data_IF_257310477535
#
_entry.id   IF_257310477535
#
_cell.length_a   1.000
_cell.length_b   1.000
_cell.length_c   1.000
_cell.angle_alpha   90.00
_cell.angle_beta   90.00
_cell.angle_gamma   90.00
#
_symmetry.space_group_name_H-M   'P 1'
#
loop_
_entity.id
_entity.type
_entity.pdbx_description
1 polymer ?
#
# COMPACT_ATOMS: atom_id res chain seq x y z
N UNK A 1 -20.69 -10.06 -0.67
CA UNK A 1 -20.53 -9.52 1.00
C UNK A 1 -20.62 -10.74 1.98
N UNK A 2 -21.55 -11.56 1.63
CA UNK A 2 -21.88 -12.72 2.94
C UNK A 2 -20.93 -13.96 2.95
N UNK A 3 -20.32 -14.19 1.87
CA UNK A 3 -18.77 -15.16 1.86
C UNK A 3 -18.08 -14.43 2.90
N UNK A 4 -17.74 -13.05 2.61
CA UNK A 4 -16.69 -12.44 4.11
C UNK A 4 -17.46 -13.16 5.52
N UNK A 5 -18.65 -13.37 5.80
CA UNK A 5 -19.29 -13.46 7.20
C UNK A 5 -18.05 -14.40 7.76
N UNK A 6 -17.68 -15.39 6.66
CA UNK A 6 -17.06 -17.02 7.11
C UNK A 6 -15.24 -16.63 7.41
N UNK A 7 -14.89 -15.33 7.45
CA UNK A 7 -13.49 -15.16 7.41
C UNK A 7 -13.65 -14.13 8.74
N UNK A 8 -12.73 -14.98 9.86
CA UNK A 8 -12.38 -14.04 10.97
C UNK A 8 -11.32 -13.19 10.81
N UNK A 9 -11.86 -11.76 11.16
CA UNK A 9 -11.38 -10.54 10.24
C UNK A 9 -10.40 -9.91 11.75
N UNK A 10 -9.24 -10.13 11.48
CA UNK A 10 -8.31 -9.35 12.17
C UNK A 10 -8.03 -7.88 12.15
N UNK A 11 -8.38 -7.07 12.81
CA UNK A 11 -8.37 -5.58 12.12
C UNK A 11 -6.87 -4.85 12.94
N UNK A 12 -5.67 -4.50 12.43
CA UNK A 12 -4.76 -3.42 12.59
C UNK A 12 -5.05 -2.04 12.27
N UNK A 13 -5.26 -0.87 12.86
CA UNK A 13 -5.42 0.48 12.75
C UNK A 13 -3.97 1.17 12.69
N UNK A 14 -3.41 2.01 12.27
CA UNK A 14 -2.73 3.16 12.33
C UNK A 14 -2.80 4.25 12.06
N UNK A 15 -2.38 5.07 12.74
CA UNK A 15 -2.12 6.52 12.34
C UNK A 15 -0.74 7.09 11.63
N UNK A 16 -0.56 7.75 10.39
CA UNK A 16 0.78 7.91 9.64
C UNK A 16 0.95 9.77 9.48
N UNK A 17 1.96 10.37 9.80
CA UNK A 17 2.26 11.09 9.31
C UNK A 17 2.67 11.29 8.08
N UNK A 18 2.25 11.65 6.97
CA UNK A 18 2.70 11.80 5.87
C UNK A 18 3.28 13.15 5.08
N UNK A 19 3.73 14.23 6.26
CA UNK A 19 4.40 15.77 5.79
C UNK A 19 5.26 15.41 4.85
N UNK A 20 6.17 14.51 4.86
CA UNK A 20 7.63 14.48 4.02
C UNK A 20 6.83 13.95 2.47
N UNK A 21 6.08 13.53 2.14
CA UNK A 21 5.75 12.81 1.24
C UNK A 21 4.75 13.84 0.59
N UNK A 22 3.98 14.78 1.31
CA UNK A 22 3.30 15.69 0.87
C UNK A 22 4.41 16.71 0.16
N UNK A 23 5.40 16.74 0.68
CA UNK A 23 6.25 18.12 0.61
C UNK A 23 7.01 17.13 -0.90
N UNK A 24 7.20 16.11 -1.11
CA UNK A 24 8.13 15.45 -1.89
C UNK A 24 7.36 15.48 -3.06
N UNK A 25 5.80 15.33 -2.90
CA UNK A 25 4.75 15.36 -4.29
C UNK A 25 5.06 17.07 -4.73
N UNK A 26 4.63 17.66 -3.58
CA UNK A 26 4.53 19.36 -3.99
C UNK A 26 5.59 19.77 -5.05
N UNK A 27 6.80 19.16 -4.31
CA UNK A 27 8.77 19.80 -5.01
C UNK A 27 8.41 18.84 -6.78
N UNK A 28 8.09 17.56 -6.84
CA UNK A 28 8.04 17.02 -8.30
C UNK A 28 7.30 17.00 -9.06
N UNK A 29 5.28 17.35 -8.38
CA UNK A 29 4.39 17.15 -9.36
C UNK A 29 4.57 17.79 -10.68
N UNK A 30 5.15 19.51 -10.65
CA UNK A 30 5.13 20.04 -12.12
C UNK A 30 6.43 19.21 -12.82
N UNK A 31 7.40 18.76 -12.35
CA UNK A 31 8.38 18.22 -13.44
C UNK A 31 7.83 16.76 -14.14
N UNK A 32 6.96 15.93 -12.64
CA UNK A 32 6.56 15.03 -13.41
C UNK A 32 5.62 15.15 -14.62
N UNK A 33 4.58 15.85 -14.31
CA UNK A 33 3.62 16.29 -15.27
C UNK A 33 4.02 16.58 -16.78
N UNK A 34 5.11 17.84 -16.28
CA UNK A 34 6.03 18.22 -17.90
C UNK A 34 6.84 17.03 -18.53
N UNK A 35 7.24 15.84 -17.61
CA UNK A 35 8.10 14.92 -18.56
C UNK A 35 7.03 13.45 -18.77
N UNK A 36 5.91 13.18 -17.83
CA UNK A 36 5.25 12.21 -18.21
C UNK A 36 3.79 12.71 -18.63
N UNK A 37 3.32 13.79 -18.61
CA UNK A 37 1.73 14.53 -19.19
C UNK A 37 0.59 13.65 -17.73
N UNK A 38 1.26 13.01 -16.73
CA UNK A 38 0.36 12.62 -15.92
C UNK A 38 0.36 13.08 -14.50
N UNK A 39 -1.20 13.56 -13.69
CA UNK A 39 -1.32 13.77 -12.77
C UNK A 39 0.09 12.90 -11.51
N UNK A 40 0.51 13.63 -10.41
CA UNK A 40 1.09 12.99 -9.56
C UNK A 40 0.23 12.71 -8.74
N UNK A 41 -0.28 11.56 -8.15
CA UNK A 41 -1.62 11.61 -6.89
C UNK A 41 -0.40 10.40 -5.97
N UNK A 42 -0.73 10.01 -4.72
CA UNK A 42 -0.47 9.23 -3.60
C UNK A 42 -0.58 8.23 -3.81
N UNK A 43 -1.39 7.60 -4.84
CA UNK A 43 -1.88 6.10 -4.98
C UNK A 43 -0.77 5.32 -5.72
N UNK A 44 -0.11 5.67 -6.17
CA UNK A 44 0.96 5.18 -7.02
C UNK A 44 2.13 4.84 -6.50
N UNK A 45 2.24 5.80 -4.99
CA UNK A 45 3.10 5.26 -3.91
C UNK A 45 2.52 3.82 -3.29
N UNK A 46 1.41 4.14 -2.69
CA UNK A 46 0.79 2.88 -1.54
C UNK A 46 1.01 1.94 -2.37
N UNK A 47 0.85 1.92 -3.75
CA UNK A 47 1.01 0.41 -4.49
C UNK A 47 2.27 -0.36 -3.81
N UNK A 48 2.97 0.73 -4.96
CA UNK A 48 4.57 0.30 -5.02
C UNK A 48 5.18 0.12 -3.39
N UNK A 49 4.91 1.17 -2.26
CA UNK A 49 4.66 0.08 -1.13
C UNK A 49 3.99 -0.89 -0.64
N UNK A 50 3.13 -1.33 -1.13
CA UNK A 50 2.33 -2.36 -0.92
C UNK A 50 3.34 -3.50 -1.37
N UNK A 51 3.66 -3.45 -2.73
CA UNK A 51 4.24 -4.41 -3.05
C UNK A 51 5.88 -4.70 -2.39
N UNK A 52 6.35 -3.81 -2.26
CA UNK A 52 7.89 -4.15 -1.21
C UNK A 52 7.67 -4.46 0.41
N UNK A 53 6.33 -4.12 0.91
CA UNK A 53 5.95 -4.98 2.09
C UNK A 53 5.90 -6.08 1.96
N UNK A 54 4.92 -7.10 0.61
CA UNK A 54 4.40 -7.88 0.71
C UNK A 54 5.59 -9.24 0.10
N UNK A 55 6.58 -7.93 -0.06
CA UNK A 55 7.98 -9.45 -0.51
C UNK A 55 8.55 -9.94 0.54
N UNK A 56 8.04 -9.06 2.06
CA UNK A 56 8.57 -10.20 2.96
C UNK A 56 7.72 -10.96 3.51
N UNK A 57 6.20 -11.19 3.51
CA UNK A 57 5.31 -12.14 3.34
C UNK A 57 5.52 -13.14 2.30
N UNK A 58 6.96 -13.09 1.43
CA UNK A 58 7.03 -14.17 0.37
C UNK A 58 5.63 -14.62 -1.17
N UNK A 59 5.27 -13.83 -1.26
CA UNK A 59 4.33 -13.99 -2.00
C UNK A 59 4.55 -13.69 -3.47
N UNK A 60 4.45 -14.71 -4.21
CA UNK A 60 4.33 -15.05 -5.42
C UNK A 60 4.50 -13.97 -6.87
N UNK A 61 2.63 -13.41 -6.42
CA UNK A 61 2.30 -12.32 -7.48
C UNK A 61 1.87 -11.29 -7.01
N UNK A 62 1.85 -10.38 -6.94
CA UNK A 62 1.58 -8.45 -6.44
C UNK A 62 0.75 -8.30 -7.25
N UNK A 63 -0.75 -8.85 -7.24
CA UNK A 63 -1.91 -8.13 -7.89
C UNK A 63 -2.66 -7.22 -7.15
N UNK A 64 -2.40 -5.80 -6.99
CA UNK A 64 -3.13 -5.09 -6.36
C UNK A 64 -4.19 -4.84 -6.90
N UNK A 65 -5.47 -5.04 -6.09
CA UNK A 65 -6.83 -4.66 -6.43
C UNK A 65 -7.17 -2.83 -5.88
N UNK A 66 -7.42 -2.22 -6.37
CA UNK A 66 -7.84 -0.68 -6.25
C UNK A 66 -9.19 -0.66 -6.02
N UNK A 67 -9.77 -0.32 -5.17
CA UNK A 67 -11.49 0.02 -4.85
C UNK A 67 -11.43 1.31 -5.28
N UNK A 68 -11.83 1.14 -6.79
CA UNK A 68 -12.80 2.42 -7.38
C UNK A 68 -14.24 2.87 -7.47
N UNK A 69 -14.42 3.95 -7.15
CA UNK A 69 -16.28 5.00 -7.26
C UNK A 69 -16.32 4.45 -8.77
N UNK A 70 -17.48 4.08 -8.97
CA UNK A 70 -17.77 4.28 -10.63
C UNK A 70 -19.18 4.70 -11.01
N UNK A 71 -19.87 4.87 -11.98
CA UNK A 71 -21.50 5.39 -12.00
C UNK A 71 -22.11 3.70 -11.73
N UNK A 72 -21.64 2.71 -12.19
CA UNK A 72 -22.07 1.59 -11.61
C UNK A 72 -22.32 0.69 -10.30
N UNK A 73 -21.53 1.43 -9.78
CA UNK A 73 -20.82 1.26 -8.34
C UNK A 73 -19.74 1.01 -7.81
N UNK A 74 -19.13 0.67 -6.60
CA UNK A 74 -18.01 0.00 -6.12
C UNK A 74 -17.35 -1.05 -6.83
N UNK A 75 -16.50 -0.54 -7.80
CA UNK A 75 -15.29 -1.83 -8.90
C UNK A 75 -14.01 -1.91 -8.18
N UNK A 76 -13.28 -3.11 -8.10
CA UNK A 76 -11.87 -3.14 -7.58
C UNK A 76 -11.73 -4.21 -8.70
N UNK A 77 -10.91 -3.25 -9.95
CA UNK A 77 -10.37 -3.51 -10.69
C UNK A 77 -8.55 -4.14 -10.25
N UNK A 78 -7.64 -4.72 -11.13
CA UNK A 78 -6.60 -5.13 -10.68
C UNK A 78 -5.31 -4.84 -11.39
N UNK A 79 -4.24 -4.30 -11.05
CA UNK A 79 -2.83 -3.89 -11.54
C UNK A 79 -2.13 -4.99 -10.92
N UNK A 80 -1.48 -6.05 -12.08
CA UNK A 80 -1.00 -7.18 -12.29
C UNK A 80 0.41 -6.86 -12.08
N UNK A 81 1.40 -7.65 -11.52
CA UNK A 81 2.94 -7.62 -11.00
C UNK A 81 3.17 -6.34 -11.01
N UNK A 82 2.85 -5.72 -9.68
CA UNK A 82 2.94 -4.31 -9.74
C UNK A 82 4.60 -4.64 -8.94
N UNK A 83 5.55 -5.64 -8.43
CA UNK A 83 6.44 -6.18 -8.28
C UNK A 83 7.82 -5.76 -9.20
N UNK A 84 7.52 -5.69 -10.57
CA UNK A 84 8.14 -5.60 -11.85
C UNK A 84 7.62 -3.91 -12.38
N UNK A 85 6.80 -3.31 -11.95
CA UNK A 85 6.02 -2.25 -12.28
C UNK A 85 6.80 -1.59 -11.66
N UNK A 86 7.69 0.22 -12.51
CA UNK A 86 7.74 1.63 -11.66
C UNK A 86 6.34 2.25 -11.33
N UNK A 87 7.33 3.63 -10.40
CA UNK A 87 5.96 4.14 -10.18
C UNK A 87 4.85 4.72 -11.03
N UNK A 88 5.96 5.18 -12.31
CA UNK A 88 5.43 5.60 -13.49
C UNK A 88 4.50 4.81 -13.85
N UNK A 89 4.86 3.39 -14.18
CA UNK A 89 3.95 2.80 -14.82
C UNK A 89 3.00 2.32 -14.26
N UNK A 90 3.03 2.24 -13.13
CA UNK A 90 1.70 2.18 -11.81
C UNK A 90 0.58 3.08 -12.49
N UNK A 91 1.07 4.38 -12.01
CA UNK A 91 0.70 5.92 -12.56
C UNK A 91 -0.36 5.58 -14.11
N UNK A 92 -0.17 5.09 -14.77
CA UNK A 92 -0.24 5.01 -15.92
C UNK A 92 -1.73 3.93 -16.10
N UNK A 93 -1.08 2.75 -15.23
CA UNK A 93 -2.01 1.91 -15.43
C UNK A 93 -3.45 2.25 -14.94
N UNK A 94 -3.50 2.33 -13.22
CA UNK A 94 -4.18 3.20 -12.43
C UNK A 94 -4.92 4.50 -13.23
N UNK A 95 -4.26 5.15 -13.93
CA UNK A 95 -5.46 6.04 -15.08
C UNK A 95 -5.78 5.29 -15.86
N UNK A 96 -5.62 4.15 -16.66
CA UNK A 96 -6.26 3.71 -17.77
C UNK A 96 -7.10 2.62 -16.95
N UNK A 97 -7.12 2.04 -16.00
CA UNK A 97 -8.15 1.62 -15.05
C UNK A 97 -9.53 2.46 -14.63
N UNK A 98 -8.90 3.63 -13.96
CA UNK A 98 -9.74 4.88 -13.66
C UNK A 98 -11.15 5.06 -15.01
N UNK A 99 -9.73 5.52 -16.33
CA UNK A 99 -10.51 5.69 -17.67
C UNK A 99 -11.59 4.80 -18.02
N UNK A 100 -11.49 3.54 -17.47
CA UNK A 100 -12.06 2.74 -18.44
C UNK A 100 -13.41 2.01 -17.16
N UNK A 101 -13.17 2.46 -16.18
CA UNK A 101 -14.05 2.13 -15.01
C UNK A 101 -14.88 3.53 -15.25
N UNK A 102 -14.63 4.69 -15.26
CA UNK A 102 -15.66 6.06 -15.34
C UNK A 102 -16.77 5.39 -17.14
N UNK A 103 -15.60 4.77 -17.85
CA UNK A 103 -16.44 4.35 -18.83
C UNK A 103 -17.43 2.99 -19.06
N UNK A 104 -17.82 2.13 -17.61
CA UNK A 104 -18.37 0.96 -17.99
C UNK A 104 -17.64 -0.40 -18.89
N UNK A 105 -16.01 0.10 -19.73
CA UNK A 105 -15.30 -0.68 -20.26
C UNK A 105 -14.68 -1.68 -19.48
N UNK A 106 -14.17 -2.03 -18.24
CA UNK A 106 -13.45 -3.06 -17.40
C UNK A 106 -13.92 -4.36 -17.84
N UNK A 107 -12.58 -5.13 -18.41
CA UNK A 107 -12.51 -6.17 -18.73
C UNK A 107 -12.74 -7.31 -17.99
N UNK A 108 -13.03 -8.67 -18.01
CA UNK A 108 -13.05 -9.23 -16.87
C UNK A 108 -11.54 -9.42 -16.26
N UNK A 109 -10.45 -9.38 -17.61
CA UNK A 109 -9.01 -9.86 -16.66
C UNK A 109 -8.58 -8.71 -15.73
N UNK A 110 -9.12 -7.39 -15.69
CA UNK A 110 -8.92 -6.07 -14.79
C UNK A 110 -9.72 -6.19 -13.50
N UNK A 111 -10.75 -7.05 -13.41
CA UNK A 111 -11.37 -7.49 -12.47
C UNK A 111 -11.02 -8.70 -11.66
N UNK A 112 -10.35 -10.06 -12.13
CA UNK A 112 -10.00 -10.90 -12.07
C UNK A 112 -8.46 -10.82 -10.86
N UNK A 113 -8.08 -11.88 -10.40
CA UNK A 113 -6.95 -12.51 -10.01
C UNK A 113 -5.96 -11.36 -8.84
N UNK A 114 -6.85 -10.48 -8.67
CA UNK A 114 -6.54 -9.92 -6.94
C UNK A 114 -6.03 -10.86 -5.92
N UNK A 115 -4.70 -9.97 -6.01
CA UNK A 115 -4.18 -11.11 -4.47
C UNK A 115 -4.20 -9.78 -2.52
N UNK A 116 -4.04 -8.51 -2.84
CA UNK A 116 -4.60 -7.63 -2.12
C UNK A 116 -4.91 -6.66 -2.50
N UNK A 117 -6.16 -5.73 -1.36
CA UNK A 117 -7.07 -4.72 -2.09
C UNK A 117 -6.46 -3.63 -1.48
N UNK A 118 -6.32 -2.36 -1.98
CA UNK A 118 -6.19 -1.13 -1.56
C UNK A 118 -7.86 -0.69 -1.68
N UNK A 119 -8.41 0.50 -0.73
CA UNK A 119 -9.56 1.37 -0.51
C UNK A 119 -8.97 2.77 -0.39
N UNK A 120 -9.03 3.41 -1.09
CA UNK A 120 -8.75 4.74 -0.48
C UNK A 120 -10.35 5.73 -0.20
N UNK A 121 -10.77 5.73 0.93
CA UNK A 121 -11.95 6.11 1.47
C UNK A 121 -12.21 7.71 1.97
N UNK A 122 -10.87 8.36 1.81
CA UNK A 122 -10.63 9.93 1.76
C UNK A 122 -10.98 10.34 3.38
N UNK A 123 -10.20 10.91 3.94
CA UNK A 123 -10.46 11.72 5.15
C UNK A 123 -9.83 12.56 5.58
N UNK A 124 -9.79 13.55 5.98
CA UNK A 124 -8.99 15.05 6.60
C UNK A 124 -9.05 15.02 8.23
N UNK A 125 -8.08 14.98 8.79
CA UNK A 125 -8.18 15.06 10.45
C UNK A 125 -7.15 16.14 10.95
N UNK A 126 -7.90 17.10 11.95
CA UNK A 126 -7.40 17.83 12.60
C UNK A 126 -5.71 17.56 13.20
N UNK A 127 -4.99 18.42 13.15
CA UNK A 127 -3.69 18.10 14.44
C UNK A 127 -3.54 19.12 15.39
N UNK A 128 -2.74 19.52 16.74
CA UNK A 128 -2.41 20.35 17.55
C UNK A 128 -0.88 20.33 16.97
N UNK A 129 -0.47 21.47 16.90
CA UNK A 129 1.13 21.54 16.52
C UNK A 129 1.78 22.06 17.54
N UNK A 130 3.19 22.35 17.84
CA UNK A 130 4.46 22.21 19.06
C UNK A 130 4.30 23.23 19.26
N UNK A 131 3.57 24.00 18.93
CA UNK A 131 3.19 25.59 19.50
C UNK A 131 2.09 25.57 20.26
N UNK A 132 1.03 24.56 20.44
CA UNK A 132 -0.26 24.26 21.17
C UNK A 132 -1.38 25.26 19.99
N UNK A 133 -0.74 25.28 18.64
CA UNK A 133 -2.34 25.92 18.03
C UNK A 133 -2.71 24.60 16.70
N UNK A 134 -4.01 24.77 16.71
CA UNK A 134 -4.43 23.60 15.26
C UNK A 134 -4.08 23.86 14.42
N UNK A 135 -3.23 22.95 13.70
CA UNK A 135 -2.50 22.98 12.31
C UNK A 135 -3.44 21.59 11.50
N UNK A 136 -3.17 22.40 10.66
CA UNK A 136 -4.07 20.32 9.60
C UNK A 136 -2.77 19.45 9.74
N UNK A 137 -3.02 18.45 10.22
CA UNK A 137 -2.08 17.28 9.97
C UNK A 137 -1.88 17.14 8.39
N UNK A 138 -0.67 16.41 7.89
CA UNK A 138 -1.06 15.42 7.03
C UNK A 138 -1.10 14.03 7.41
N UNK A 139 -1.76 14.01 8.67
CA UNK A 139 -2.35 12.53 8.80
C UNK A 139 -2.92 11.86 7.96
N UNK A 140 -2.87 10.61 7.72
CA UNK A 140 -2.90 9.40 6.83
C UNK A 140 -3.35 8.12 7.78
N UNK A 141 -4.59 7.70 8.19
CA UNK A 141 -5.32 6.73 8.54
C UNK A 141 -5.17 5.49 8.07
N UNK A 142 -4.47 4.60 8.09
CA UNK A 142 -4.42 3.66 7.94
C UNK A 142 -5.41 2.21 8.76
N UNK A 143 -5.40 1.26 7.98
CA UNK A 143 -6.31 -0.02 8.25
C UNK A 143 -6.37 -1.17 7.59
N UNK A 144 -5.55 -2.05 8.04
CA UNK A 144 -5.65 -3.23 7.55
C UNK A 144 -6.87 -4.51 8.27
N UNK A 145 -7.27 -5.34 7.13
CA UNK A 145 -7.48 -6.26 7.56
C UNK A 145 -7.54 -7.36 6.94
N UNK A 146 -7.53 -8.55 7.80
CA UNK A 146 -6.74 -9.79 7.36
C UNK A 146 -7.30 -11.26 8.06
N UNK A 147 -7.23 -12.12 7.67
CA UNK A 147 -7.68 -13.64 7.63
C UNK A 147 -6.48 -13.94 8.60
N UNK A 148 -7.16 -14.17 10.01
CA UNK A 148 -6.63 -14.47 10.89
C UNK A 148 -6.53 -16.37 11.33
N UNK A 149 -6.86 -16.60 10.20
CA UNK A 149 -7.14 -17.96 10.06
C UNK A 149 -5.68 -18.51 9.65
N UNK A 150 -4.65 -17.51 8.85
CA UNK A 150 -3.48 -17.90 8.16
C UNK A 150 -2.75 -17.02 8.19
N UNK A 151 -3.08 -15.37 8.70
CA UNK A 151 -1.66 -14.66 9.22
C UNK A 151 -2.45 -14.29 10.93
N UNK A 152 -0.90 -13.97 11.70
CA UNK A 152 -1.34 -13.12 12.72
C UNK A 152 -0.88 -12.05 13.20
N UNK A 153 -1.50 -11.30 14.38
CA UNK A 153 -1.08 -10.08 14.41
C UNK A 153 0.24 -9.50 14.59
N UNK A 154 1.36 -10.29 14.46
CA UNK A 154 2.66 -10.03 14.75
C UNK A 154 3.13 -9.65 12.71
N UNK A 155 2.83 -10.53 12.11
CA UNK A 155 2.96 -10.42 11.09
C UNK A 155 2.22 -9.23 10.13
N UNK A 156 1.34 -9.07 10.17
CA UNK A 156 0.15 -8.08 9.90
C UNK A 156 1.00 -6.16 10.50
N UNK A 157 1.43 -6.33 12.03
CA UNK A 157 2.28 -5.73 12.32
C UNK A 157 3.21 -4.78 11.59
N UNK A 158 4.40 -6.15 11.71
CA UNK A 158 5.40 -6.11 10.85
C UNK A 158 5.76 -5.46 9.15
N UNK A 159 4.08 -6.03 8.79
CA UNK A 159 4.22 -5.67 7.19
C UNK A 159 3.74 -3.97 7.33
N UNK A 160 2.64 -3.60 8.36
CA UNK A 160 2.43 -2.22 8.35
C UNK A 160 3.64 -1.35 8.68
N UNK A 161 4.52 -1.38 10.17
CA UNK A 161 5.58 -1.15 10.33
C UNK A 161 6.34 -0.63 8.88
N UNK A 162 6.69 -1.91 8.18
CA UNK A 162 7.54 -1.41 6.95
C UNK A 162 6.74 -0.31 5.68
N UNK A 163 5.66 -0.97 5.27
CA UNK A 163 5.15 0.38 4.54
C UNK A 163 5.14 1.37 5.38
N UNK A 164 4.78 1.93 6.77
CA UNK A 164 4.80 3.30 7.34
C UNK A 164 6.37 3.86 6.74
N UNK A 165 7.37 2.97 7.29
CA UNK A 165 8.73 3.47 6.91
C UNK A 165 8.88 3.70 5.71
N UNK A 166 8.24 3.33 4.90
CA UNK A 166 8.07 4.02 3.14
C UNK A 166 7.55 5.36 3.40
N UNK A 167 6.50 5.20 3.93
CA UNK A 167 5.54 6.94 3.79
C UNK A 167 6.43 7.86 4.50
N UNK A 168 6.77 7.74 5.82
CA UNK A 168 7.20 8.17 6.65
C UNK A 168 8.72 9.03 6.07
N UNK A 169 9.68 8.52 5.15
CA UNK A 169 10.89 8.54 4.71
C UNK A 169 10.60 7.80 3.36
N UNK A 170 10.77 8.95 2.60
CA UNK A 170 10.60 8.63 1.16
C UNK A 170 11.64 8.24 0.33
N UNK A 171 12.15 8.84 0.89
CA UNK A 171 14.13 8.80 0.34
C UNK A 171 14.32 7.04 0.54
N UNK A 172 13.70 6.47 1.70
CA UNK A 172 14.05 5.00 1.36
C UNK A 172 13.47 4.65 0.45
N UNK A 173 12.32 4.60 0.34
CA UNK A 173 11.98 4.03 -1.52
C UNK A 173 13.20 4.37 -2.07
N UNK A 174 13.26 5.63 -2.99
CA UNK A 174 14.68 5.80 -3.77
C UNK A 174 15.92 4.70 -3.54
N UNK A 175 16.02 4.71 -2.52
CA UNK A 175 17.42 3.98 -1.80
C UNK A 175 17.03 2.06 -2.29
N UNK A 176 16.05 1.79 -1.94
CA UNK A 176 15.23 0.19 -2.22
C UNK A 176 15.01 0.36 -3.86
N UNK A 177 14.42 1.32 -4.53
CA UNK A 177 14.28 1.18 -5.90
C UNK A 177 15.75 1.06 -6.89
N UNK A 178 16.66 2.09 -6.09
CA UNK A 178 18.11 1.47 -6.61
C UNK A 178 19.17 0.44 -6.33
N UNK A 179 18.27 -0.11 -5.45
CA UNK A 179 19.59 -1.44 -4.50
C UNK A 179 18.55 -2.69 -5.08
N UNK A 180 16.92 -2.70 -5.36
CA UNK A 180 16.33 -3.30 -6.38
C UNK A 180 16.67 -3.92 -8.10
N UNK A 181 17.36 -3.02 -8.62
CA UNK A 181 18.02 -3.02 -9.88
C UNK A 181 19.55 -3.87 -10.05
N UNK A 182 20.08 -3.45 -8.64
CA UNK A 182 21.20 -3.99 -8.66
C UNK A 182 21.53 -5.65 -7.93
N UNK A 183 21.54 -7.00 -8.18
CA UNK A 183 21.52 -8.67 -7.36
C UNK A 183 21.32 -8.19 -5.88
N UNK A 184 20.30 -8.81 -6.15
CA UNK A 184 19.63 -9.27 -5.08
C UNK A 184 20.12 -10.49 -4.35
N UNK A 185 21.17 -10.82 -4.32
CA UNK A 185 21.63 -12.41 -3.93
C UNK A 185 22.67 -11.94 -2.83
N UNK A 186 23.53 -10.66 -2.63
CA UNK A 186 24.26 -10.63 -1.47
C UNK A 186 23.99 -9.30 -0.24
N UNK A 187 23.75 -10.12 0.42
CA UNK A 187 24.32 -9.36 2.20
C UNK A 187 23.90 -7.95 2.13
N UNK A 188 23.08 -7.41 3.19
CA UNK A 188 22.87 -6.06 3.59
C UNK A 188 22.70 -6.65 5.11
N UNK A 189 23.92 -6.57 6.29
CA UNK A 189 23.32 -6.47 7.93
C UNK A 189 22.31 -6.21 8.07
N UNK A 190 22.36 -4.97 7.72
CA UNK A 190 21.47 -3.45 8.17
C UNK A 190 19.82 -4.11 7.78
N UNK A 191 20.01 -5.11 7.24
CA UNK A 191 18.06 -5.78 7.45
C UNK A 191 18.22 -6.42 8.10
N UNK A 192 19.57 -7.21 9.15
CA UNK A 192 18.67 -8.22 9.97
C UNK A 192 18.56 -7.00 11.34
N UNK A 193 19.65 -5.73 11.31
CA UNK A 193 18.91 -4.93 12.32
C UNK A 193 17.11 -4.17 12.81
N UNK A 194 16.77 -4.30 11.70
CA UNK A 194 15.48 -3.44 11.65
C UNK A 194 14.32 -4.93 12.01
N UNK A 195 14.86 -6.27 11.27
CA UNK A 195 14.25 -7.51 11.69
C UNK A 195 14.44 -7.82 13.84
N UNK A 196 15.56 -7.23 14.32
CA UNK A 196 15.57 -7.38 15.53
C UNK A 196 15.12 -6.37 16.44
N UNK A 197 14.78 -5.46 16.08
CA UNK A 197 14.03 -4.33 17.21
C UNK A 197 12.55 -4.72 16.90
N UNK A 198 12.17 -5.60 18.43
CA UNK A 198 10.90 -6.21 19.18
C UNK A 198 9.70 -4.89 19.24
N UNK A 199 8.68 -5.62 18.22
CA UNK A 199 7.11 -4.98 18.89
C UNK A 199 7.20 -5.68 20.31
N UNK A 200 6.59 -5.21 20.79
CA UNK A 200 5.87 -6.03 22.23
C UNK A 200 6.21 -7.28 22.54
N UNK A 201 6.81 -8.08 23.52
CA UNK A 201 6.83 -9.70 23.90
C UNK A 201 5.28 -10.02 23.46
N UNK A 202 5.11 -11.07 22.94
CA UNK A 202 4.62 -12.20 23.32
C UNK A 202 4.96 -13.35 22.36
N UNK A 203 4.91 -14.23 23.18
CA UNK A 203 6.35 -15.26 22.16
C UNK A 203 5.85 -16.56 21.43
N UNK A 204 6.64 -16.52 20.71
CA UNK A 204 6.17 -18.16 19.58
C UNK A 204 5.34 -18.22 18.66
N UNK A 205 5.30 -18.58 17.54
CA UNK A 205 5.11 -19.83 17.00
C UNK A 205 5.60 -19.65 15.14
N UNK A 206 6.15 -20.85 14.54
CA UNK A 206 6.49 -21.17 13.55
C UNK A 206 5.91 -20.55 12.53
N UNK A 207 6.82 -20.50 11.22
CA UNK A 207 6.71 -20.16 10.09
C UNK A 207 6.17 -21.62 9.23
N UNK A 208 4.75 -21.35 8.62
CA UNK A 208 4.69 -22.84 7.28
C UNK A 208 3.44 -21.87 6.72
N UNK A 209 3.18 -22.12 5.52
CA UNK A 209 2.05 -22.07 4.57
C UNK A 209 1.84 -20.46 4.15
N UNK A 210 2.04 -20.37 3.82
CA UNK A 210 0.93 -19.15 2.54
C UNK A 210 0.72 -19.24 0.79
N UNK A 211 -0.38 -20.19 0.47
CA UNK A 211 -0.62 -20.90 -0.66
C UNK A 211 -2.24 -21.27 -0.55
N UNK A 212 -2.67 -20.16 -0.39
CA UNK A 212 -4.86 -19.92 -0.76
C UNK A 212 -4.83 -18.97 -1.38
N UNK A 213 -5.72 -18.78 -2.55
CA UNK A 213 -6.07 -17.57 -3.18
C UNK A 213 -7.10 -16.32 -2.85
N UNK A 214 -7.00 -16.22 -0.94
CA UNK A 214 -7.75 -15.37 -0.57
C UNK A 214 -6.79 -14.07 -0.68
N UNK A 215 -8.42 -12.70 -0.97
CA UNK A 215 -7.80 -11.93 -0.49
C UNK A 215 -7.52 -11.35 0.85
N UNK A 216 -5.90 -11.21 0.53
CA UNK A 216 -5.14 -11.66 2.15
C UNK A 216 -5.29 -10.34 3.11
N UNK A 217 -5.11 -9.01 2.29
CA UNK A 217 -5.11 -7.82 3.26
C UNK A 217 -5.96 -6.96 2.77
N UNK A 218 -6.99 -6.41 3.18
CA UNK A 218 -7.73 -5.27 2.74
C UNK A 218 -6.96 -4.07 3.90
N UNK A 219 -6.67 -2.70 2.99
CA UNK A 219 -6.27 -1.55 2.98
C UNK A 219 -7.34 -0.48 3.06
N UNK A 220 -7.85 0.40 3.93
CA UNK A 220 -8.44 1.42 4.00
C UNK A 220 -7.34 2.38 4.41
N UNK A 221 -6.97 3.58 3.92
CA UNK A 221 -6.34 4.39 3.60
C UNK A 221 -7.76 5.92 4.04
N UNK A 222 -7.46 6.57 4.63
CA UNK A 222 -8.49 7.74 4.81
C UNK A 222 -7.44 9.16 4.53
N UNK A 223 -7.07 9.31 3.07
CA UNK A 223 -6.41 10.62 2.13
C UNK A 223 -6.94 10.88 1.53
N UNK A 224 -7.59 12.18 0.96
CA UNK A 224 -7.44 12.91 -0.17
C UNK A 224 -6.46 12.71 -1.12
N UNK A 225 -7.29 12.29 -2.40
CA UNK A 225 -5.72 11.68 -2.92
C UNK A 225 -5.70 13.06 -4.20
N UNK A 226 -6.91 14.40 -4.11
CA UNK A 226 -6.86 15.24 -5.03
C UNK A 226 -5.49 16.02 -5.09
#
# INVERSE_FOLDING_TARGET
>A
MTLSNQIPHFVLSAELDVAELVELRSRTAKAFMEQHGLKLTYMPFFVKFTSLSLHFCKKAAHNVGIAIDTPEGLLVPSIKSVERLSVIQIATELKRLQDLGARGKLGTDDLSGTTVTLSNIGSRLPRFGDDGTVTVGHILNVSWAADHRVIDGATVARFSNLWQSYLERPTKLILELKSATTDWESSDESRKQFLEEPPFRSDSIASDSINSGSNLIRLTTGFDSS
#
